data_IF_886150878324
#
_entry.id   IF_886150878324
#
_cell.length_a   1.000
_cell.length_b   1.000
_cell.length_c   1.000
_cell.angle_alpha   90.00
_cell.angle_beta   90.00
_cell.angle_gamma   90.00
#
_symmetry.space_group_name_H-M   'P 1'
#
loop_
_entity.id
_entity.type
_entity.pdbx_description
1 polymer ?
#
# COMPACT_ATOMS: atom_id res chain seq x y z
N UNK A 1 4.04 18.28 -8.13
CA UNK A 1 3.76 16.84 -8.11
C UNK A 1 2.18 16.79 -8.32
N UNK A 2 1.94 16.61 -9.82
CA UNK A 2 0.49 16.64 -10.19
C UNK A 2 0.15 15.11 -9.95
N UNK A 3 -1.09 15.44 -8.85
CA UNK A 3 -2.33 13.97 -8.20
C UNK A 3 -2.58 13.89 -9.93
N UNK A 4 -2.15 12.59 -10.50
CA UNK A 4 -3.09 11.96 -11.24
C UNK A 4 -4.43 11.70 -10.95
N UNK A 5 -5.47 12.31 -11.13
CA UNK A 5 -6.98 12.01 -10.72
C UNK A 5 -7.92 10.61 -11.04
N UNK A 6 -6.54 9.62 -11.94
CA UNK A 6 -7.22 8.54 -11.98
C UNK A 6 -6.05 7.36 -11.93
N UNK A 7 -5.57 6.94 -10.73
CA UNK A 7 -4.20 6.61 -10.30
C UNK A 7 -5.01 5.32 -9.44
N UNK A 8 -4.76 4.08 -10.14
CA UNK A 8 -5.83 3.12 -9.92
C UNK A 8 -4.34 1.93 -9.17
N UNK A 9 -5.09 1.28 -7.86
CA UNK A 9 -4.44 0.47 -6.97
C UNK A 9 -5.03 -0.46 -7.00
N UNK A 10 -4.65 -1.79 -7.73
CA UNK A 10 -4.59 -3.02 -7.11
C UNK A 10 -4.11 -3.86 -6.11
N UNK A 11 -4.82 -4.84 -5.96
CA UNK A 11 -4.67 -5.68 -4.68
C UNK A 11 -4.15 -7.08 -5.25
N UNK A 12 -2.96 -8.00 -4.70
CA UNK A 12 -3.17 -9.21 -4.55
C UNK A 12 -4.36 -10.03 -3.49
N UNK A 13 -4.91 -11.32 -3.65
CA UNK A 13 -6.10 -11.40 -3.02
C UNK A 13 -5.88 -11.57 -1.51
N UNK A 14 -4.48 -12.09 -0.75
CA UNK A 14 -3.83 -11.74 0.21
C UNK A 14 -3.84 -10.38 1.06
N UNK A 15 -2.97 -9.32 -0.04
CA UNK A 15 -2.81 -8.09 0.60
C UNK A 15 -4.27 -7.75 0.97
N UNK A 16 -5.32 -7.76 -0.20
CA UNK A 16 -6.95 -7.13 -0.07
C UNK A 16 -7.60 -8.05 1.27
N UNK A 17 -7.04 -9.19 1.85
CA UNK A 17 -7.91 -9.64 2.95
C UNK A 17 -7.51 -8.65 4.01
N UNK A 18 -5.91 -8.35 3.84
CA UNK A 18 -5.86 -8.22 5.16
C UNK A 18 -5.73 -6.83 5.39
N UNK A 19 -5.60 -6.07 4.18
CA UNK A 19 -5.97 -4.40 4.42
C UNK A 19 -7.42 -3.90 4.62
N UNK A 20 -8.68 -5.18 4.20
CA UNK A 20 -10.03 -5.01 4.84
C UNK A 20 -10.10 -5.56 6.32
N UNK A 21 -9.07 -5.95 7.02
CA UNK A 21 -9.58 -6.63 8.28
C UNK A 21 -9.41 -5.86 8.88
N UNK A 22 -8.24 -4.23 8.52
CA UNK A 22 -8.36 -3.09 9.30
C UNK A 22 -9.12 -1.81 9.03
N UNK A 23 -10.54 -2.34 7.77
CA UNK A 23 -11.13 -1.16 7.48
C UNK A 23 -10.18 -0.35 6.57
N UNK A 24 -9.06 -0.66 6.29
CA UNK A 24 -8.58 0.07 5.34
C UNK A 24 -9.21 0.31 3.58
N UNK A 25 -9.32 1.52 3.13
CA UNK A 25 -10.14 1.34 1.82
C UNK A 25 -8.61 2.35 0.83
N UNK A 26 -8.99 1.88 -0.85
CA UNK A 26 -7.90 2.24 -1.59
C UNK A 26 -7.29 4.27 -1.29
N UNK A 27 -8.34 4.98 -0.56
CA UNK A 27 -7.29 6.38 -0.29
C UNK A 27 -6.89 6.20 0.62
N UNK A 28 -6.92 5.31 1.97
CA UNK A 28 -5.71 5.56 2.90
C UNK A 28 -4.67 4.71 1.74
N UNK A 29 -4.76 3.82 1.14
CA UNK A 29 -3.01 3.37 0.69
C UNK A 29 -2.90 4.40 -0.55
N UNK A 30 -3.56 5.32 -1.46
CA UNK A 30 -3.20 6.19 -1.74
C UNK A 30 -2.49 7.73 -0.96
N UNK A 31 -3.23 8.09 -0.18
CA UNK A 31 -3.17 8.99 0.88
C UNK A 31 -1.57 8.55 2.02
N UNK A 32 -1.32 7.59 1.91
CA UNK A 32 0.09 7.02 2.69
C UNK A 32 1.37 6.68 1.57
N UNK A 33 0.93 6.41 0.13
CA UNK A 33 1.81 6.85 -0.88
C UNK A 33 2.43 8.24 -0.91
N UNK A 34 1.49 8.94 -1.15
CA UNK A 34 1.49 10.34 -1.15
C UNK A 34 2.42 11.39 -0.45
N UNK A 35 1.65 11.06 0.90
CA UNK A 35 2.57 11.32 2.17
C UNK A 35 3.63 10.55 2.71
N UNK A 36 3.92 10.06 1.98
CA UNK A 36 5.45 9.16 2.07
C UNK A 36 5.84 8.48 3.36
N UNK A 37 4.63 8.00 3.76
CA UNK A 37 4.78 7.31 5.07
C UNK A 37 5.65 6.13 4.72
N UNK A 38 6.53 6.53 6.58
CA UNK A 38 7.92 6.06 6.64
C UNK A 38 8.12 5.09 5.65
N UNK A 39 8.93 5.25 4.29
CA UNK A 39 9.47 4.49 2.96
C UNK A 39 10.55 3.20 3.68
N UNK A 40 10.24 2.28 4.19
CA UNK A 40 11.30 1.52 5.14
C UNK A 40 12.25 1.08 4.07
N UNK A 41 12.06 0.80 3.17
CA UNK A 41 13.14 0.95 1.60
C UNK A 41 12.53 0.97 0.23
N UNK A 42 13.17 1.52 -0.67
CA UNK A 42 12.96 1.74 -1.97
C UNK A 42 13.58 1.39 -3.38
N UNK A 43 13.40 -0.12 -3.25
CA UNK A 43 13.76 -0.85 -4.93
C UNK A 43 12.64 0.02 -6.00
N UNK A 44 13.96 0.07 -7.29
CA UNK A 44 13.43 0.46 -8.01
C UNK A 44 11.91 -0.03 -8.62
N UNK A 45 10.96 0.62 -8.53
CA UNK A 45 9.67 0.08 -8.70
C UNK A 45 8.86 -1.08 -7.64
N UNK A 46 9.47 -0.43 -6.48
CA UNK A 46 8.59 -1.58 -5.52
C UNK A 46 9.11 -0.29 -4.07
N UNK A 47 7.71 -0.15 -3.41
CA UNK A 47 7.87 0.96 -2.07
C UNK A 47 6.86 -0.04 -1.18
N UNK A 48 7.60 -0.07 -0.15
CA UNK A 48 7.64 -0.39 0.92
C UNK A 48 6.71 0.64 1.87
N UNK A 49 6.06 0.20 2.79
CA UNK A 49 5.52 1.58 3.23
C UNK A 49 4.36 1.43 4.84
N UNK A 50 4.02 1.80 5.34
CA UNK A 50 3.36 1.78 6.98
C UNK A 50 1.90 2.05 7.04
N UNK A 51 1.05 1.97 7.15
CA UNK A 51 -0.18 1.87 7.42
C UNK A 51 -0.83 2.02 8.89
N UNK A 52 -1.38 3.21 9.25
CA UNK A 52 -2.01 3.33 10.70
C UNK A 52 -2.63 3.32 10.97
N UNK A 53 -3.80 2.28 11.64
CA UNK A 53 -5.06 2.56 11.69
C UNK A 53 -4.95 2.57 13.24
N UNK A 54 -6.75 2.85 14.31
CA UNK A 54 -6.46 3.10 15.40
C UNK A 54 -6.57 1.16 16.12
N UNK A 55 -6.59 0.31 15.03
CA UNK A 55 -6.69 -1.77 15.38
C UNK A 55 -5.24 -1.72 15.33
N UNK A 56 -4.15 -1.14 14.71
CA UNK A 56 -2.88 -1.02 14.33
C UNK A 56 -1.91 -0.66 13.27
N UNK A 57 -0.82 -1.22 12.99
CA UNK A 57 0.03 -0.88 11.83
C UNK A 57 0.52 -1.98 11.05
N UNK A 58 -0.14 -1.43 9.93
CA UNK A 58 0.44 -2.76 9.04
C UNK A 58 1.86 -2.03 7.81
N UNK A 59 1.90 -3.48 7.18
CA UNK A 59 3.41 -3.18 6.84
C UNK A 59 2.97 -3.74 5.10
N UNK A 60 3.17 -2.83 4.13
CA UNK A 60 2.68 -2.79 3.19
C UNK A 60 3.88 -2.47 1.76
N UNK A 61 3.70 -3.67 0.36
CA UNK A 61 4.32 -3.17 -0.38
C UNK A 61 3.82 -3.14 -1.53
N UNK A 62 4.11 -2.04 -2.38
CA UNK A 62 3.50 -1.58 -3.64
C UNK A 62 4.33 -1.79 -4.53
N UNK A 63 4.27 -2.40 -5.38
CA UNK A 63 4.84 -2.64 -6.84
C UNK A 63 4.31 -1.93 -8.21
N UNK A 64 5.22 -0.95 -8.48
CA UNK A 64 4.50 -0.32 -10.42
C UNK A 64 4.33 -1.72 -10.50
N UNK A 65 3.50 -1.73 -11.74
CA UNK A 65 3.08 -2.82 -12.62
C UNK A 65 2.28 -2.16 -13.99
N UNK A 66 2.16 -3.07 -14.98
CA UNK A 66 1.38 -2.19 -16.33
C UNK A 66 0.12 -3.20 -16.17
N UNK A 67 -0.74 -1.97 -16.63
CA UNK A 67 -2.52 -2.80 -17.34
C UNK A 67 -2.06 -3.03 -18.73
N UNK A 68 -1.54 -4.07 -19.13
CA UNK A 68 -2.27 -4.06 -20.36
C UNK A 68 -3.22 -3.75 -21.21
N UNK A 69 -4.84 -3.74 -20.51
CA UNK A 69 -5.59 -3.85 -20.76
C UNK A 69 -6.11 -2.33 -20.94
N UNK A 70 -5.78 -1.38 -20.24
CA UNK A 70 -5.42 0.00 -20.03
C UNK A 70 -4.32 0.53 -20.45
N UNK A 71 -3.55 0.58 -21.04
CA UNK A 71 -2.24 0.81 -21.67
C UNK A 71 -1.31 1.70 -20.55
N UNK A 72 -1.76 1.83 -19.24
CA UNK A 72 -1.69 2.22 -18.09
C UNK A 72 -0.73 2.07 -16.99
N UNK A 73 0.48 2.45 -16.57
CA UNK A 73 0.61 2.12 -15.18
C UNK A 73 -0.10 1.72 -14.18
N UNK A 74 0.06 1.09 -13.50
CA UNK A 74 -1.10 0.30 -12.22
C UNK A 74 -0.27 0.51 -11.22
N UNK A 75 -0.61 0.58 -9.95
CA UNK A 75 0.10 0.34 -8.48
C UNK A 75 -0.57 -1.15 -7.79
N UNK A 76 0.74 -1.96 -7.87
CA UNK A 76 -0.32 -3.25 -7.28
C UNK A 76 0.30 -3.50 -5.69
N UNK A 77 -0.71 -3.24 -4.56
CA UNK A 77 -0.15 -3.68 -3.59
C UNK A 77 0.05 -5.35 -3.96
N UNK A 78 1.61 -5.63 -3.69
CA UNK A 78 1.65 -7.43 -3.49
C UNK A 78 1.51 -8.08 -2.04
N UNK A 79 2.09 -7.08 -1.44
CA UNK A 79 1.95 -7.97 0.42
C UNK A 79 1.43 -6.96 1.20
N UNK A 80 0.54 -7.13 2.35
CA UNK A 80 0.30 -6.28 3.04
C UNK A 80 0.56 -7.39 4.38
N UNK A 81 0.65 -6.92 5.85
CA UNK A 81 0.74 -7.82 6.88
C UNK A 81 0.85 -7.03 8.34
N UNK A 82 0.17 -7.47 9.12
CA UNK A 82 0.35 -6.84 10.16
C UNK A 82 1.32 -6.52 10.87
N UNK A 83 1.92 -5.43 11.40
CA UNK A 83 3.35 -5.22 12.21
C UNK A 83 2.73 -5.45 13.82
N UNK A 84 2.79 -6.45 14.64
CA UNK A 84 2.87 -6.27 15.92
C UNK A 84 3.95 -5.41 16.42
N UNK A 85 3.25 -4.62 17.02
CA UNK A 85 4.40 -3.80 18.02
C UNK A 85 5.26 -4.32 18.45
N UNK A 86 6.08 -4.58 19.12
CA UNK A 86 6.71 -5.42 20.55
C UNK A 86 6.16 -4.55 21.61
N UNK A 87 5.67 -5.49 22.67
CA UNK A 87 5.13 -4.72 23.90
C UNK A 87 6.47 -5.01 24.31
N UNK A 88 6.57 -3.64 24.81
CA UNK A 88 7.82 -3.67 25.77
C UNK A 88 7.71 -4.49 26.75
N UNK A 89 8.77 -4.97 27.14
CA UNK A 89 8.54 -6.03 28.07
C UNK A 89 9.57 -5.41 29.41
#
# INVERSE_FOLDING_TARGET
>A
MILRKNEEVRYSTSAYHEISKLGLNQQDVLDALENGNETAGRAEGIEEMRLSKKEGLLKVVVAESFDFSSRRPVRVVTHAALIRTPKRR
#
